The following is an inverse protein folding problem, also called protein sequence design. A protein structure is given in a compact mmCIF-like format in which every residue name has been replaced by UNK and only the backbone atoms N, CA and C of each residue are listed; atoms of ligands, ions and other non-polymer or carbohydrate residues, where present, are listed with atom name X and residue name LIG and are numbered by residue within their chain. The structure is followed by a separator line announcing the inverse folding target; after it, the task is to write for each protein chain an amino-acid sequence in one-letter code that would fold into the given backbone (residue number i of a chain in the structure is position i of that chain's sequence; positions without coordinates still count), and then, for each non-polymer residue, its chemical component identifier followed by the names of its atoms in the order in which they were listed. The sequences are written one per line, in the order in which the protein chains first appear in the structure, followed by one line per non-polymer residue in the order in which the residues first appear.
data_IF_094835404303
#
_entry.id   IF_094835404303
#
_cell.length_a   1.000
_cell.length_b   1.000
_cell.length_c   1.000
_cell.angle_alpha   90.00
_cell.angle_beta   90.00
_cell.angle_gamma   90.00
#
_symmetry.space_group_name_H-M   'P 1'
#
loop_
_entity.id
_entity.type
_entity.pdbx_description
1 polymer ?
#
# COMPACT_ATOMS: atom_id res chain seq x y z
N UNK A 1 -3.45 18.12 -0.64
CA UNK A 1 -2.48 17.06 -0.70
C UNK A 1 -2.63 16.31 0.82
N UNK A 2 -3.83 15.09 0.54
CA UNK A 2 -3.82 14.47 2.24
C UNK A 2 -2.57 14.00 3.06
N UNK A 3 -2.58 14.54 4.25
CA UNK A 3 -1.62 14.31 5.11
C UNK A 3 -2.63 13.68 6.50
N UNK A 4 -2.07 12.51 7.06
CA UNK A 4 -2.91 11.84 8.20
C UNK A 4 -2.35 10.98 9.00
N UNK A 5 -2.36 9.84 9.56
CA UNK A 5 -2.40 9.11 10.55
C UNK A 5 -3.05 8.17 10.74
N UNK A 6 -2.54 6.72 10.38
CA UNK A 6 -2.76 5.57 10.64
C UNK A 6 -3.07 5.02 12.26
N UNK A 7 -3.49 4.17 12.78
CA UNK A 7 -3.69 3.23 13.86
C UNK A 7 -3.04 1.56 12.86
N UNK A 8 -2.25 1.11 13.81
CA UNK A 8 -1.61 -0.31 13.48
C UNK A 8 -1.74 -1.11 14.19
N UNK A 9 -2.40 -2.01 14.20
CA UNK A 9 -2.80 -3.43 15.20
C UNK A 9 -2.65 -4.86 14.87
N UNK A 10 -2.81 -5.79 15.28
CA UNK A 10 -2.35 -6.95 14.66
C UNK A 10 -4.16 -7.20 14.65
N UNK A 11 -4.59 -7.88 13.22
CA UNK A 11 -5.42 -8.33 13.18
C UNK A 11 -6.34 -9.62 13.60
N UNK A 12 -5.50 -10.05 14.30
CA UNK A 12 -6.12 -11.33 14.92
C UNK A 12 -6.38 -11.01 16.07
N UNK A 13 -5.84 -10.04 17.10
CA UNK A 13 -6.15 -10.08 18.78
C UNK A 13 -5.90 -8.29 19.23
N UNK A 14 -6.02 -7.60 17.77
CA UNK A 14 -6.21 -5.88 18.29
C UNK A 14 -5.18 -5.24 19.10
N UNK A 15 -3.63 -6.07 19.24
CA UNK A 15 -2.32 -5.58 19.88
C UNK A 15 -2.14 -4.49 19.18
N UNK A 16 -1.74 -3.33 19.35
CA UNK A 16 -1.24 -2.21 19.40
C UNK A 16 0.50 -2.44 18.82
N UNK A 17 0.32 -2.06 17.32
CA UNK A 17 1.53 -2.13 16.54
C UNK A 17 2.45 -1.02 16.55
N UNK A 18 1.72 0.21 16.23
CA UNK A 18 1.93 1.33 16.42
C UNK A 18 1.49 2.39 15.22
N UNK A 19 1.85 2.96 14.91
CA UNK A 19 0.76 4.02 14.02
C UNK A 19 2.13 4.36 12.35
N UNK A 20 1.33 4.90 11.47
CA UNK A 20 2.26 5.23 10.05
C UNK A 20 1.59 6.90 10.05
N UNK A 21 2.65 7.47 9.78
CA UNK A 21 1.91 9.22 9.27
C UNK A 21 2.38 8.88 8.19
N UNK A 22 1.20 9.86 7.01
CA UNK A 22 1.70 9.60 5.80
C UNK A 22 1.22 10.91 5.00
N UNK A 23 1.65 11.24 3.65
CA UNK A 23 1.20 12.22 2.74
C UNK A 23 1.16 11.48 1.70
N UNK A 24 0.30 12.01 0.53
CA UNK A 24 -0.11 11.28 -0.43
C UNK A 24 -0.23 13.05 -1.71
N UNK A 25 -0.21 12.77 -2.95
CA UNK A 25 -0.23 13.34 -3.66
C UNK A 25 -0.77 13.14 -5.05
N UNK A 26 -2.14 13.31 -5.55
CA UNK A 26 -1.58 13.31 -7.36
C UNK A 26 -0.27 14.23 -7.93
N UNK A 27 -0.17 13.52 -8.93
CA UNK A 27 1.38 14.44 -9.93
C UNK A 27 0.45 14.56 -11.41
N UNK A 28 1.70 14.83 -11.99
CA UNK A 28 1.32 15.11 -13.36
C UNK A 28 1.74 13.98 -14.02
N UNK A 29 1.96 13.11 -13.51
CA UNK A 29 2.60 11.70 -14.03
C UNK A 29 1.74 10.72 -13.39
N UNK A 30 1.76 10.83 -12.36
CA UNK A 30 0.59 9.71 -11.79
C UNK A 30 0.25 10.50 -10.01
N UNK A 31 0.68 9.30 -9.23
CA UNK A 31 0.18 9.49 -7.53
C UNK A 31 1.94 9.28 -6.75
N UNK A 32 1.74 9.94 -5.77
CA UNK A 32 3.33 9.35 -4.79
C UNK A 32 2.67 9.23 -3.20
N UNK A 33 2.97 8.33 -2.55
CA UNK A 33 2.65 8.11 -1.16
C UNK A 33 4.11 8.19 -0.53
N UNK A 34 4.39 8.84 0.75
CA UNK A 34 5.36 8.65 1.18
C UNK A 34 4.73 8.38 2.82
N UNK A 35 4.90 7.19 3.53
CA UNK A 35 5.02 6.96 4.70
C UNK A 35 6.03 6.80 5.80
N UNK A 36 5.67 6.93 7.19
CA UNK A 36 6.47 6.31 8.06
C UNK A 36 5.95 6.15 9.10
N UNK A 37 6.32 4.96 9.34
CA UNK A 37 6.17 4.26 10.56
C UNK A 37 6.88 4.38 12.14
N UNK A 38 6.13 4.27 13.14
CA UNK A 38 6.46 4.22 14.40
C UNK A 38 5.79 3.26 15.40
N UNK A 39 6.79 2.91 16.07
CA UNK A 39 5.76 1.15 17.53
C UNK A 39 5.10 2.39 18.29
N UNK A 40 4.59 1.11 19.09
CA UNK A 40 3.23 2.44 20.46
C UNK A 40 4.23 3.25 21.08
N UNK A 41 5.55 3.05 21.32
CA UNK A 41 6.80 3.77 22.33
C UNK A 41 7.20 5.01 21.42
N UNK A 42 6.69 5.30 20.02
CA UNK A 42 7.11 6.67 19.46
C UNK A 42 8.62 5.78 18.29
N UNK A 43 8.94 4.75 18.56
CA UNK A 43 10.57 4.63 18.10
C UNK A 43 10.41 4.07 16.37
N UNK A 44 11.04 4.80 15.40
CA UNK A 44 10.69 4.45 14.21
C UNK A 44 10.90 3.09 13.69
N UNK A 45 10.17 2.69 12.96
CA UNK A 45 9.64 1.39 12.50
C UNK A 45 10.55 1.62 11.69
N UNK A 46 10.11 2.20 10.39
CA UNK A 46 10.14 2.34 8.91
C UNK A 46 9.76 3.52 7.60
N UNK A 47 10.45 2.73 6.97
CA UNK A 47 9.70 4.10 5.72
C UNK A 47 9.18 3.44 4.56
N UNK A 48 8.08 4.40 4.20
CA UNK A 48 7.75 3.65 2.61
C UNK A 48 7.30 4.97 1.42
N UNK A 49 8.41 4.76 0.78
CA UNK A 49 8.21 5.67 -0.43
C UNK A 49 7.61 5.47 -2.17
N UNK A 50 6.42 5.35 -2.21
CA UNK A 50 5.88 4.74 -3.19
C UNK A 50 5.15 5.72 -4.65
N UNK A 51 5.96 5.54 -5.86
CA UNK A 51 5.54 6.60 -6.61
C UNK A 51 4.67 5.68 -7.74
N UNK A 52 4.11 6.05 -8.62
CA UNK A 52 2.95 5.64 -9.66
C UNK A 52 3.07 5.80 -10.78
N UNK A 53 3.04 5.47 -11.88
CA UNK A 53 2.43 6.37 -12.84
C UNK A 53 0.92 6.51 -13.20
N UNK A 54 0.80 7.13 -14.12
CA UNK A 54 -0.96 7.23 -14.58
C UNK A 54 -1.60 5.77 -14.70
N UNK A 55 -1.01 4.60 -15.12
CA UNK A 55 -1.75 3.68 -15.15
C UNK A 55 -1.70 2.93 -13.88
N UNK A 56 -1.23 3.36 -12.63
CA UNK A 56 -0.94 2.91 -11.23
C UNK A 56 -0.13 1.78 -11.21
N UNK A 57 0.94 1.50 -11.95
CA UNK A 57 2.13 0.94 -12.37
C UNK A 57 3.23 1.53 -11.17
N UNK A 58 3.96 0.68 -10.49
CA UNK A 58 5.46 1.44 -9.29
C UNK A 58 6.24 1.64 -10.23
N UNK A 59 6.05 3.00 -10.48
CA UNK A 59 7.89 3.47 -11.29
C UNK A 59 8.73 3.72 -10.30
N UNK A 60 8.53 3.81 -9.20
CA UNK A 60 9.23 3.57 -8.02
C UNK A 60 8.78 3.43 -6.48
N UNK A 61 9.48 2.37 -5.99
CA UNK A 61 8.85 2.14 -4.51
C UNK A 61 10.17 1.98 -3.65
N UNK A 62 10.35 2.56 -3.06
CA UNK A 62 11.60 2.71 -1.84
C UNK A 62 10.81 2.33 -0.72
N UNK A 63 11.61 1.20 0.19
CA UNK A 63 11.27 0.85 1.85
C UNK A 63 12.69 0.66 2.35
N UNK A 64 12.32 0.80 3.72
CA UNK A 64 12.61 0.54 5.25
C UNK A 64 12.61 0.27 5.84
N UNK A 65 13.42 -1.16 6.93
CA UNK A 65 12.69 -1.36 8.02
C UNK A 65 13.86 -2.47 8.47
N UNK A 66 14.13 -2.50 9.66
CA UNK A 66 14.78 -3.18 10.67
C UNK A 66 16.28 -3.10 10.16
N UNK A 67 16.50 -1.89 9.58
CA UNK A 67 18.03 -1.91 9.25
C UNK A 67 18.11 -2.32 7.51
N UNK A 68 17.11 -2.94 6.97
CA UNK A 68 17.06 -3.12 5.31
C UNK A 68 16.73 -2.51 4.43
N UNK A 69 17.35 -2.03 3.27
CA UNK A 69 16.23 -1.23 2.69
C UNK A 69 15.69 -2.11 1.22
N UNK A 70 14.88 -1.92 0.24
CA UNK A 70 14.18 -2.05 -0.72
C UNK A 70 14.09 -1.22 -1.35
N UNK A 71 14.22 -0.96 -2.68
CA UNK A 71 14.30 -0.26 -4.10
C UNK A 71 13.42 -1.08 -5.40
N UNK A 72 12.54 -0.91 -5.98
CA UNK A 72 12.10 -1.52 -7.00
C UNK A 72 11.71 -0.95 -8.08
N UNK A 73 10.17 -1.04 -8.97
CA UNK A 73 9.72 -0.38 -10.64
C UNK A 73 9.22 -1.57 -10.99
N UNK A 74 8.54 -1.14 -11.81
CA UNK A 74 8.18 -1.82 -12.97
C UNK A 74 8.83 -1.80 -13.96
N UNK A 75 9.37 -3.40 -14.53
CA UNK A 75 9.97 -3.36 -15.80
C UNK A 75 9.52 -4.57 -16.30
N UNK A 76 9.20 -4.90 -17.12
CA UNK A 76 8.55 -5.84 -17.61
C UNK A 76 8.23 -6.95 -16.66
N UNK A 77 7.12 -6.41 -15.67
CA UNK A 77 7.02 -7.33 -14.62
C UNK A 77 7.49 -5.81 -13.49
N UNK A 78 7.75 -6.93 -12.08
CA UNK A 78 8.88 -5.88 -10.75
C UNK A 78 9.66 -6.31 -11.15
N UNK A 79 11.15 -5.05 -10.85
CA UNK A 79 12.26 -5.72 -10.48
C UNK A 79 12.41 -4.89 -9.07
N UNK A 80 13.32 -4.95 -8.34
CA UNK A 80 13.93 -4.80 -7.04
C UNK A 80 15.18 -5.33 -6.99
N UNK A 81 15.95 -4.83 -5.31
CA UNK A 81 16.76 -4.84 -5.07
C UNK A 81 16.85 -4.71 -3.45
N UNK A 82 17.22 -5.30 -2.81
CA UNK A 82 17.22 -5.46 -1.10
C UNK A 82 18.54 -5.27 -0.65
N UNK A 83 19.03 -4.61 0.06
CA UNK A 83 20.44 -4.21 0.47
C UNK A 83 20.10 -3.68 2.04
N UNK A 84 21.23 -4.22 2.65
CA UNK A 84 21.82 -3.68 3.99
C UNK A 84 22.66 -2.37 3.93
N UNK A 85 22.02 -0.93 3.75
CA UNK A 85 22.92 0.43 3.88
C UNK A 85 24.23 0.29 4.81
N UNK A 86 24.06 -0.71 6.20
CA UNK A 86 25.16 -0.77 7.12
C UNK A 86 26.26 -1.53 6.27
N UNK A 87 26.14 -2.67 5.25
CA UNK A 87 27.17 -3.49 4.81
C UNK A 87 27.85 -3.11 3.77
N UNK A 88 29.04 -2.11 3.67
CA UNK A 88 30.14 -1.44 3.04
C UNK A 88 30.67 -2.14 1.71
N UNK A 89 30.23 -3.81 2.06
CA UNK A 89 30.43 -4.45 0.70
C UNK A 89 29.27 -4.85 0.02
N UNK A 90 28.47 -4.82 0.50
CA UNK A 90 27.28 -5.21 -0.66
C UNK A 90 27.06 -6.81 -1.08
N UNK A 91 27.90 -7.65 0.45
CA UNK A 91 27.35 -9.13 0.47
C UNK A 91 26.03 -9.72 0.71
N UNK A 92 25.85 -8.60 1.38
CA UNK A 92 24.05 -8.79 1.66
C UNK A 92 23.13 -8.51 0.77
N UNK A 93 23.43 -7.82 -0.44
CA UNK A 93 22.67 -7.31 -1.55
C UNK A 93 21.72 -8.68 -1.90
N UNK A 94 20.89 -8.77 -2.50
CA UNK A 94 19.88 -9.51 -3.25
C UNK A 94 19.36 -8.72 -3.79
N UNK A 95 18.69 -9.16 -5.34
CA UNK A 95 18.09 -8.98 -6.37
C UNK A 95 16.96 -9.93 -7.03
N UNK A 96 15.70 -9.49 -7.53
CA UNK A 96 15.03 -10.28 -8.41
C UNK A 96 14.39 -9.34 -9.77
N UNK A 97 13.44 -9.71 -10.30
CA UNK A 97 13.01 -9.74 -11.41
C UNK A 97 11.81 -11.06 -10.97
N UNK A 98 10.15 -10.62 -11.57
CA UNK A 98 9.37 -11.55 -10.84
C UNK A 98 7.61 -10.92 -12.07
N UNK A 99 7.11 -11.90 -12.46
CA UNK A 99 6.16 -11.67 -13.43
C UNK A 99 5.32 -11.01 -12.33
N UNK A 100 5.12 -9.98 -11.92
CA UNK A 100 4.09 -9.66 -10.89
C UNK A 100 3.86 -8.53 -11.34
N UNK A 101 2.55 -7.73 -10.89
CA UNK A 101 1.88 -6.53 -11.38
C UNK A 101 2.86 -5.44 -10.57
N UNK A 102 2.90 -5.82 -9.41
CA UNK A 102 3.25 -4.81 -8.10
C UNK A 102 3.64 -4.92 -7.00
N UNK A 103 4.16 -4.60 -6.28
CA UNK A 103 4.72 -4.93 -4.46
C UNK A 103 3.30 -4.84 -3.82
N UNK A 104 3.68 -5.39 -2.47
CA UNK A 104 2.51 -5.17 -1.37
C UNK A 104 3.98 -5.26 -0.39
N UNK A 105 3.36 -4.60 1.44
CA UNK A 105 4.09 -4.61 1.99
C UNK A 105 3.02 -4.31 2.94
N UNK A 106 3.30 -3.69 4.75
CA UNK A 106 2.77 -3.52 5.90
C UNK A 106 1.80 -1.83 5.91
N UNK A 107 2.52 -1.15 4.49
CA UNK A 107 2.05 -0.21 4.61
C UNK A 107 1.20 0.19 3.85
N UNK A 108 -0.48 0.64 4.53
CA UNK A 108 -1.25 1.61 3.69
C UNK A 108 -1.48 1.93 2.19
N UNK A 109 -0.08 2.46 2.02
CA UNK A 109 0.11 2.71 0.50
C UNK A 109 0.12 1.23 -0.45
N UNK A 110 0.41 0.22 -0.24
CA UNK A 110 0.33 -0.75 -1.08
C UNK A 110 -0.90 -1.18 -1.26
N UNK A 111 -1.87 -1.31 -0.70
CA UNK A 111 -3.19 -1.45 -0.82
C UNK A 111 -4.21 -0.36 -1.52
N UNK A 112 -3.75 1.57 -1.47
CA UNK A 112 -4.05 1.72 -2.21
C UNK A 112 -3.56 1.91 -3.48
N UNK A 113 -2.02 0.99 -3.77
CA UNK A 113 -1.86 0.84 -5.12
C UNK A 113 -2.49 0.28 -6.15
N UNK A 114 -2.52 -1.22 -5.31
CA UNK A 114 -3.13 -2.40 -5.49
C UNK A 114 -4.55 -2.35 -6.27
N UNK A 115 -5.73 -1.03 -5.83
CA UNK A 115 -6.97 -1.23 -6.28
C UNK A 115 -7.05 -0.34 -7.19
N UNK A 116 -5.89 0.89 -7.23
CA UNK A 116 -5.75 1.70 -8.28
C UNK A 116 -4.98 1.21 -9.46
N UNK A 117 -4.33 0.14 -9.58
CA UNK A 117 -3.80 -0.50 -10.66
C UNK A 117 -4.94 -1.59 -11.47
N UNK A 118 -5.61 -2.37 -10.50
CA UNK A 118 -6.82 -3.47 -10.67
C UNK A 118 -7.81 -2.68 -11.31
N UNK A 119 -8.46 -1.50 -10.59
CA UNK A 119 -10.00 -0.86 -10.89
C UNK A 119 -10.97 -2.09 -11.45
N UNK A 120 -11.63 -2.80 -10.87
CA UNK A 120 -12.61 -3.47 -11.18
C UNK A 120 -14.28 -2.73 -11.08
N UNK A 121 -14.67 -3.19 -11.67
CA UNK A 121 -15.85 -2.80 -11.84
C UNK A 121 -16.47 -3.27 -10.72
N UNK A 122 -17.65 -2.52 -10.21
CA UNK A 122 -18.43 -2.78 -8.97
C UNK A 122 -19.05 -4.43 -9.31
N UNK A 123 -18.79 -5.26 -8.52
CA UNK A 123 -19.25 -6.57 -8.55
C UNK A 123 -18.74 -7.39 -9.41
N UNK A 124 -17.20 -6.80 -9.78
CA UNK A 124 -16.54 -7.52 -10.76
C UNK A 124 -15.18 -7.78 -9.87
N UNK A 125 -14.17 -8.94 -9.97
CA UNK A 125 -12.99 -9.61 -9.24
C UNK A 125 -12.08 -9.49 -10.69
N UNK A 126 -10.73 -9.18 -10.17
CA UNK A 126 -9.84 -9.47 -10.97
C UNK A 126 -8.73 -10.02 -9.85
N UNK A 127 -7.74 -10.89 -10.18
CA UNK A 127 -6.84 -11.65 -9.83
C UNK A 127 -5.00 -10.71 -10.17
N UNK A 128 -4.61 -10.76 -9.09
CA UNK A 128 -3.32 -10.10 -9.40
C UNK A 128 -2.09 -10.78 -8.18
N UNK A 129 -0.86 -10.21 -9.00
CA UNK A 129 0.24 -11.54 -8.62
C UNK A 129 1.38 -10.15 -8.65
N UNK A 130 1.68 -10.32 -6.56
CA UNK A 130 2.26 -9.16 -6.48
C UNK A 130 3.53 -9.85 -5.81
N UNK A 131 4.66 -9.07 -5.45
CA UNK A 131 5.78 -9.20 -4.78
C UNK A 131 6.02 -8.33 -3.46
N UNK A 132 5.63 -9.17 -2.22
CA UNK A 132 5.86 -8.88 -0.56
C UNK A 132 6.77 -8.43 -0.30
N UNK A 133 6.83 -7.43 0.57
CA UNK A 133 8.46 -6.97 1.68
C UNK A 133 7.51 -6.99 2.96
N UNK A 134 7.75 -7.68 3.88
CA UNK A 134 7.22 -7.45 4.91
C UNK A 134 8.20 -7.86 6.23
N UNK A 135 8.07 -7.45 7.33
CA UNK A 135 8.46 -7.27 8.63
C UNK A 135 9.90 -6.49 8.42
N UNK A 136 10.41 -7.11 9.73
CA UNK A 136 11.71 -6.20 10.05
C UNK A 136 12.92 -6.68 9.20
N UNK A 137 13.20 -7.74 8.36
CA UNK A 137 13.93 -8.55 7.18
C UNK A 137 13.39 -7.81 6.02
N UNK A 138 12.50 -7.42 5.40
CA UNK A 138 12.14 -7.06 4.23
C UNK A 138 11.86 -8.58 3.21
N UNK A 139 12.19 -9.60 3.51
CA UNK A 139 12.51 -10.87 2.97
C UNK A 139 11.04 -10.17 1.42
N UNK A 140 11.71 -11.04 0.38
CA UNK A 140 10.31 -11.31 -0.60
C UNK A 140 9.96 -11.91 -0.34
N UNK A 141 8.38 -11.93 -1.28
CA UNK A 141 7.58 -13.31 -1.41
C UNK A 141 6.54 -12.76 -2.33
N UNK A 142 6.60 -13.69 -3.40
CA UNK A 142 5.66 -13.62 -4.42
C UNK A 142 4.49 -14.55 -4.25
N UNK A 143 3.04 -13.30 -4.41
CA UNK A 143 2.27 -14.34 -3.86
C UNK A 143 0.50 -13.84 -5.11
N UNK A 144 -0.39 -14.40 -4.96
CA UNK A 144 -1.67 -14.03 -5.83
C UNK A 144 -2.72 -13.21 -5.18
N UNK A 145 -3.55 -12.90 -5.32
CA UNK A 145 -4.55 -12.08 -4.82
C UNK A 145 -5.90 -11.76 -5.59
N UNK A 146 -6.81 -12.20 -4.72
CA UNK A 146 -8.60 -11.66 -6.09
C UNK A 146 -8.79 -10.38 -5.06
N UNK A 147 -9.40 -9.07 -5.93
CA UNK A 147 -9.50 -8.08 -5.38
C UNK A 147 -10.88 -8.31 -6.17
N UNK A 148 -12.01 -7.97 -5.68
CA UNK A 148 -13.42 -7.95 -5.59
C UNK A 148 -14.36 -6.33 -5.44
N UNK A 149 -14.81 -5.76 -5.81
CA UNK A 149 -15.28 -4.29 -5.99
C UNK A 149 -16.46 -4.50 -5.31
N UNK A 150 -16.71 -4.74 -3.95
CA UNK A 150 -18.24 -5.06 -3.60
C UNK A 150 -19.45 -3.52 -3.86
N UNK A 151 -18.89 -3.01 -3.08
CA UNK A 151 -20.26 -1.68 -3.49
C UNK A 151 -19.13 -0.05 -3.78
N UNK A 152 -19.75 1.03 -4.20
CA UNK A 152 -19.45 2.05 -3.88
C UNK A 152 -20.37 3.07 -3.48
N UNK A 153 -20.20 3.68 -2.40
CA UNK A 153 -20.93 4.46 -1.22
C UNK A 153 -20.65 5.75 -1.39
N UNK A 154 -21.70 6.73 -1.56
CA UNK A 154 -21.53 8.20 -1.60
C UNK A 154 -21.93 8.29 -0.10
N UNK A 155 -21.00 9.11 0.23
CA UNK A 155 -21.76 9.61 1.95
C UNK A 155 -21.24 11.49 1.43
N UNK A 156 -22.51 12.04 2.48
CA UNK A 156 -22.45 13.65 2.48
C UNK A 156 -21.02 13.96 3.89
N UNK A 157 -20.77 14.89 3.58
CA UNK A 157 -19.55 15.18 4.48
C UNK A 157 -19.45 16.86 4.76
N UNK A 158 -18.60 17.48 5.59
CA UNK A 158 -18.95 18.73 5.01
C UNK A 158 -17.81 19.64 4.66
N UNK A 159 -16.94 18.98 3.55
CA UNK A 159 -15.92 18.89 2.79
C UNK A 159 -16.56 18.73 1.42
N UNK A 160 -17.84 18.63 1.38
CA UNK A 160 -18.64 17.83 0.03
C UNK A 160 -18.73 16.18 0.05
N UNK A 161 -19.19 15.84 -1.17
CA UNK A 161 -19.25 13.83 -1.24
C UNK A 161 -18.43 12.88 -1.27
N UNK A 162 -18.22 12.53 -0.56
CA UNK A 162 -17.16 11.10 -0.18
C UNK A 162 -17.71 10.04 -0.82
N UNK A 163 -16.55 9.84 -1.77
CA UNK A 163 -16.73 8.00 -2.43
C UNK A 163 -16.28 7.10 -1.65
N UNK A 164 -16.63 6.06 -0.73
CA UNK A 164 -15.92 4.97 -0.19
C UNK A 164 -16.76 3.82 -1.02
N UNK A 165 -15.23 3.39 -1.68
CA UNK A 165 -15.34 1.71 -2.66
C UNK A 165 -15.18 0.93 -1.22
N UNK A 166 -15.75 -0.23 -1.46
CA UNK A 166 -15.76 -1.21 -0.02
C UNK A 166 -14.64 -2.48 -0.86
N UNK A 167 -14.21 -3.43 -0.50
CA UNK A 167 -13.20 -4.44 -1.32
C UNK A 167 -13.59 -5.40 -0.56
N UNK A 168 -13.63 -6.64 -1.24
CA UNK A 168 -13.05 -7.81 -0.18
C UNK A 168 -11.53 -8.50 -1.21
N UNK A 169 -10.85 -8.27 -0.60
CA UNK A 169 -9.16 -9.29 -0.78
C UNK A 169 -8.93 -10.83 -0.75
N UNK A 170 -8.81 -11.63 -1.51
CA UNK A 170 -8.54 -12.72 -1.25
C UNK A 170 -7.11 -13.37 -1.20
N UNK A 171 -6.39 -13.83 -0.39
CA UNK A 171 -5.80 -14.38 -0.61
C UNK A 171 -5.58 -16.04 -1.50
N UNK A 172 -5.30 -16.03 -2.39
CA UNK A 172 -5.43 -17.27 -3.02
C UNK A 172 -4.63 -18.52 -2.69
N UNK A 173 -3.69 -18.68 -1.97
CA UNK A 173 -3.05 -19.14 -1.68
C UNK A 173 -3.91 -19.74 -0.08
N UNK A 174 -3.61 -19.20 0.75
CA UNK A 174 -4.26 -19.28 2.16
C UNK A 174 -5.86 -19.74 1.80
N UNK A 175 -6.80 -18.66 0.97
CA UNK A 175 -8.19 -18.68 1.51
C UNK A 175 -8.65 -17.55 2.33
N UNK A 176 -7.83 -16.99 2.65
CA UNK A 176 -8.02 -15.79 3.84
C UNK A 176 -8.46 -15.16 3.06
N UNK A 177 -9.51 -13.96 3.65
CA UNK A 177 -10.59 -12.96 3.00
C UNK A 177 -10.63 -11.68 3.74
N UNK A 178 -10.44 -10.60 3.73
CA UNK A 178 -10.52 -9.87 4.10
C UNK A 178 -11.02 -8.04 3.49
N UNK A 179 -11.77 -7.19 4.09
CA UNK A 179 -12.33 -6.13 3.66
C UNK A 179 -11.56 -5.19 3.96
N UNK A 180 -11.86 -4.01 2.96
CA UNK A 180 -11.34 -2.82 3.24
C UNK A 180 -11.91 -1.88 2.49
N UNK A 181 -11.87 -0.66 3.05
CA UNK A 181 -12.62 0.37 2.58
C UNK A 181 -11.79 1.84 1.97
N UNK A 182 -11.59 2.36 0.77
CA UNK A 182 -10.95 3.33 0.13
C UNK A 182 -11.72 4.69 -0.61
N UNK A 183 -11.37 5.26 0.07
CA UNK A 183 -11.51 6.79 -0.91
C UNK A 183 -10.96 7.52 -1.35
N UNK A 184 -10.88 8.24 -2.33
CA UNK A 184 -10.16 8.20 -3.54
C UNK A 184 -8.71 8.04 -3.04
N UNK A 185 -7.65 8.60 -2.87
CA UNK A 185 -6.49 8.19 -2.46
C UNK A 185 -5.64 7.55 -0.76
N UNK A 186 -6.61 7.70 -0.34
CA UNK A 186 -6.90 7.51 1.03
C UNK A 186 -7.58 6.03 1.86
N UNK A 187 -6.80 5.06 2.60
CA UNK A 187 -7.32 4.19 2.88
C UNK A 187 -8.40 4.26 3.97
N UNK A 188 -9.78 4.20 4.50
CA UNK A 188 -10.38 4.34 5.50
C UNK A 188 -9.83 3.67 6.64
N UNK A 189 -9.86 1.89 6.58
CA UNK A 189 -10.15 0.94 7.21
C UNK A 189 -9.75 -0.62 6.44
N UNK A 190 -8.48 -1.23 7.17
CA UNK A 190 -8.42 -2.68 6.44
C UNK A 190 -8.41 -3.01 7.65
N UNK A 191 -8.71 -4.61 8.14
CA UNK A 191 -7.70 -5.28 9.10
C UNK A 191 -6.52 -4.87 9.87
N UNK A 192 -6.63 -4.40 11.14
CA UNK A 192 -5.43 -4.05 12.02
C UNK A 192 -5.08 -2.69 11.49
N UNK A 193 -5.74 -2.05 10.31
CA UNK A 193 -5.42 -0.50 10.12
C UNK A 193 -6.88 0.43 10.51
N UNK A 194 -6.78 1.76 10.97
CA UNK A 194 -7.65 2.42 10.63
C UNK A 194 -7.22 3.66 10.66
N UNK A 195 -7.58 4.92 9.77
CA UNK A 195 -7.98 6.26 9.74
C UNK A 195 -8.16 6.91 10.89
N UNK A 196 -7.30 7.42 11.29
CA UNK A 196 -6.94 8.28 12.75
C UNK A 196 -7.02 9.60 12.66
N UNK A 197 -6.34 10.52 11.70
CA UNK A 197 -6.00 11.93 11.81
C UNK A 197 -6.27 11.85 9.57
N UNK A 198 -6.94 12.91 9.38
CA UNK A 198 -6.80 13.21 8.04
C UNK A 198 -6.71 15.12 8.17
N UNK A 199 -5.72 15.22 7.65
CA UNK A 199 -6.02 16.75 7.64
C UNK A 199 -6.48 17.51 6.66
N UNK A 200 -6.83 16.98 5.54
CA UNK A 200 -7.53 17.24 4.05
C UNK A 200 -7.80 15.76 3.40
N UNK A 201 -8.81 16.46 2.88
CA UNK A 201 -10.19 15.18 1.98
C UNK A 201 -9.40 14.63 0.97
N UNK A 202 -9.59 13.25 0.93
CA UNK A 202 -8.75 12.58 -0.27
C UNK A 202 -9.44 12.97 -1.76
N UNK A 203 -7.84 12.93 -2.28
CA UNK A 203 -8.19 13.60 -3.80
C UNK A 203 -8.48 11.92 -4.47
N UNK A 204 -10.10 12.76 -5.21
CA UNK A 204 -10.05 12.10 -6.47
C UNK A 204 -9.29 11.31 -7.04
N UNK A 205 -9.15 9.37 -7.55
CA UNK A 205 -8.36 9.20 -8.10
C UNK A 205 -8.48 9.74 -9.69
N UNK A 206 -7.78 10.14 -10.70
CA UNK A 206 -8.27 10.44 -12.10
C UNK A 206 -8.63 9.36 -12.68
N UNK A 207 -10.03 9.62 -13.15
CA UNK A 207 -10.38 9.08 -14.43
C UNK A 207 -9.52 9.08 -16.01
N UNK A 208 -8.29 7.63 -15.97
CA UNK A 208 -8.35 8.19 -17.04
C UNK A 208 -8.88 7.73 -18.32
N UNK A 209 -9.73 8.25 -18.87
CA UNK A 209 -10.35 7.60 -20.24
C UNK A 209 -9.31 6.95 -21.82
#
# INVERSE_FOLDING_TARGET
MPTGRYSLHDPHDGTPLGEERFSCAPGPAGWRYVGKSYAPDGTPLGTVDLTLDSRARPLRMELRSGGWQVRGGAVDGVAWVRTDPADPTGAAATEGHDRAHGFAGDSPAFLIATARLLRPAEGASARVRLVAFSGAALAPRTFDQGWTLQSVEQHATDSGPLLVERYQVADLETGEQRELHLAGDVLLAAPGIELEELDNPPNAWPSWE
#
